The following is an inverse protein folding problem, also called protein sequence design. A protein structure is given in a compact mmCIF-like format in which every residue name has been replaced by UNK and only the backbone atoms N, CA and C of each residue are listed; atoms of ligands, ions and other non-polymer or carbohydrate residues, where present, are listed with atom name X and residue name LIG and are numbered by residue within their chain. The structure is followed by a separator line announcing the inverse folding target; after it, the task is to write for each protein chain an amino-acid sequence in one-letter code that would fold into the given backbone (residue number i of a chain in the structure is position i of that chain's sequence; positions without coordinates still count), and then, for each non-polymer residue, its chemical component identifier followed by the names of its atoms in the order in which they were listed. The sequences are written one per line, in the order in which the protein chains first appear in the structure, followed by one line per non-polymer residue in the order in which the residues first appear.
data_IF_736743630009
#
_entry.id   IF_736743630009
#
_cell.length_a   1.000
_cell.length_b   1.000
_cell.length_c   1.000
_cell.angle_alpha   90.00
_cell.angle_beta   90.00
_cell.angle_gamma   90.00
#
_symmetry.space_group_name_H-M   'P 1'
#
loop_
_entity.id
_entity.type
_entity.pdbx_description
1 polymer ?
#
# COMPACT_ATOMS: atom_id res chain seq x y z
N UNK A 1 -3.13 13.60 -16.66
CA UNK A 1 -2.00 14.39 -16.81
C UNK A 1 -1.24 14.47 -15.66
N UNK A 2 -1.91 14.33 -14.65
CA UNK A 2 -1.51 14.41 -13.23
C UNK A 2 -0.30 13.01 -12.51
N UNK A 3 -0.81 12.02 -13.20
CA UNK A 3 -0.36 10.27 -13.08
C UNK A 3 1.25 10.38 -13.31
N UNK A 4 1.30 11.40 -14.33
CA UNK A 4 3.38 11.04 -15.21
C UNK A 4 4.11 11.85 -14.37
N UNK A 5 3.23 12.96 -13.74
CA UNK A 5 3.97 13.98 -12.48
C UNK A 5 4.51 13.61 -11.49
N UNK A 6 3.17 12.52 -11.04
CA UNK A 6 3.88 11.69 -9.71
C UNK A 6 4.74 10.49 -10.06
N UNK A 7 4.78 9.85 -11.16
CA UNK A 7 5.90 8.89 -11.04
C UNK A 7 6.69 9.53 -11.68
N UNK A 8 7.31 11.11 -11.67
CA UNK A 8 8.44 11.50 -12.39
C UNK A 8 9.22 12.02 -10.94
N UNK A 9 7.90 12.23 -10.36
CA UNK A 9 8.88 12.74 -8.34
C UNK A 9 8.97 11.92 -8.10
N UNK A 10 8.52 10.67 -7.85
CA UNK A 10 9.06 9.40 -7.24
C UNK A 10 9.99 8.65 -7.54
N UNK A 11 9.97 8.61 -8.78
CA UNK A 11 11.12 8.38 -9.83
C UNK A 11 12.73 9.30 -8.96
N UNK A 12 12.57 10.52 -9.22
CA UNK A 12 13.70 11.52 -8.64
C UNK A 12 13.93 11.04 -7.23
N UNK A 13 12.68 10.88 -6.75
CA UNK A 13 13.14 10.76 -4.86
C UNK A 13 13.71 9.32 -4.84
N UNK A 14 13.81 8.51 -5.49
CA UNK A 14 14.17 7.27 -5.70
C UNK A 14 15.60 7.29 -5.66
N UNK A 15 15.69 7.89 -7.01
CA UNK A 15 17.40 8.20 -7.43
C UNK A 15 18.00 8.88 -6.62
N UNK A 16 17.68 10.21 -6.07
CA UNK A 16 17.84 10.69 -4.75
C UNK A 16 18.33 9.88 -3.14
N UNK A 17 17.63 8.99 -2.97
CA UNK A 17 17.77 8.24 -1.75
C UNK A 17 18.94 7.23 -2.36
N UNK A 18 19.04 6.80 -3.59
CA UNK A 18 20.02 5.44 -3.97
C UNK A 18 21.52 6.44 -3.27
N UNK A 19 21.95 7.76 -3.82
CA UNK A 19 22.95 8.79 -3.79
C UNK A 19 23.32 8.90 -2.15
N UNK A 20 22.36 8.57 -1.58
CA UNK A 20 22.30 8.31 0.08
C UNK A 20 21.07 9.38 0.79
N UNK A 21 20.91 9.95 -0.09
CA UNK A 21 19.68 11.66 0.76
C UNK A 21 18.77 10.90 1.27
N UNK A 22 19.07 10.77 2.79
CA UNK A 22 17.68 10.30 3.56
C UNK A 22 16.28 11.57 3.74
N UNK A 23 16.41 12.58 3.13
CA UNK A 23 15.01 13.09 3.50
C UNK A 23 14.39 12.63 2.38
N UNK A 24 14.89 12.37 1.19
CA UNK A 24 14.50 11.37 0.10
C UNK A 24 13.68 10.28 0.00
N UNK A 25 14.05 9.48 1.00
CA UNK A 25 13.94 8.16 1.73
C UNK A 25 12.17 8.56 2.41
N UNK A 26 12.71 9.26 3.80
CA UNK A 26 11.87 10.09 4.47
C UNK A 26 10.66 9.91 3.92
N UNK A 27 10.29 10.96 2.70
CA UNK A 27 9.79 11.36 2.07
C UNK A 27 8.95 9.92 1.13
N UNK A 28 9.57 9.17 0.97
CA UNK A 28 9.32 8.03 -0.08
C UNK A 28 8.28 7.28 1.00
N UNK A 29 8.96 7.10 2.64
CA UNK A 29 8.38 6.45 3.74
C UNK A 29 7.28 7.00 3.59
N UNK A 30 6.87 8.07 4.38
CA UNK A 30 5.68 8.94 4.47
C UNK A 30 4.57 8.67 3.60
N UNK A 31 4.73 8.82 2.61
CA UNK A 31 4.10 8.87 1.21
C UNK A 31 3.46 7.10 1.32
N UNK A 32 3.90 6.26 1.44
CA UNK A 32 3.88 4.89 0.70
C UNK A 32 3.81 3.38 2.09
N UNK A 33 4.09 4.51 3.31
CA UNK A 33 4.10 3.58 4.62
C UNK A 33 2.60 2.94 4.66
N UNK A 34 1.43 3.99 4.86
CA UNK A 34 0.00 3.85 5.61
C UNK A 34 -0.51 2.81 4.09
N UNK A 35 0.00 3.01 2.72
CA UNK A 35 -0.83 2.23 2.10
C UNK A 35 -0.62 0.67 1.41
N UNK A 36 1.23 0.45 1.92
CA UNK A 36 1.38 -0.51 1.76
C UNK A 36 1.11 -1.09 2.99
N UNK A 37 0.96 -0.37 4.40
CA UNK A 37 0.84 -1.32 5.80
C UNK A 37 -1.13 -1.66 5.17
N UNK A 38 -1.78 -1.07 4.45
CA UNK A 38 -3.06 -1.43 4.26
C UNK A 38 -2.88 -2.60 3.40
N UNK A 39 -2.49 -2.78 2.44
CA UNK A 39 -2.24 -3.69 1.19
C UNK A 39 -1.61 -5.34 2.05
N UNK A 40 -0.50 -4.91 2.84
CA UNK A 40 -0.43 -6.03 3.48
C UNK A 40 -0.95 -6.67 4.15
N UNK A 41 -1.78 -5.92 5.05
CA UNK A 41 -3.03 -6.79 5.79
C UNK A 41 -4.00 -7.48 4.74
N UNK A 42 -4.19 -7.36 3.57
CA UNK A 42 -4.76 -8.64 3.03
C UNK A 42 -4.16 -10.01 2.63
N UNK A 43 -3.03 -9.82 3.59
CA UNK A 43 -1.99 -10.81 3.20
C UNK A 43 -2.22 -11.48 5.26
N UNK A 44 -1.33 -10.67 5.61
CA UNK A 44 -1.05 -11.00 6.81
C UNK A 44 -1.97 -9.89 7.93
N UNK A 45 -1.65 -10.48 9.39
CA UNK A 45 -2.04 -9.71 10.64
C UNK A 45 -1.43 -8.23 10.82
N UNK A 46 -2.52 -7.74 11.25
CA UNK A 46 -2.37 -5.97 11.35
C UNK A 46 -0.27 -5.24 11.95
N UNK A 47 0.33 -6.70 13.02
CA UNK A 47 1.57 -6.51 13.82
C UNK A 47 1.88 -6.91 12.32
N UNK A 48 2.00 -7.83 11.70
CA UNK A 48 2.88 -8.72 10.54
C UNK A 48 3.17 -7.58 9.77
N UNK A 49 1.51 -6.63 9.48
CA UNK A 49 2.23 -5.84 8.07
C UNK A 49 2.63 -4.55 8.50
N UNK A 50 2.36 -3.86 9.53
CA UNK A 50 3.50 -2.91 10.01
C UNK A 50 4.92 -3.46 10.11
N UNK A 51 5.43 -4.68 10.37
CA UNK A 51 6.72 -5.11 10.37
C UNK A 51 7.21 -5.56 9.43
N UNK A 52 6.36 -6.10 8.35
CA UNK A 52 6.58 -6.40 6.79
C UNK A 52 7.15 -5.29 6.21
N UNK A 53 6.04 -3.95 5.98
CA UNK A 53 7.03 -2.78 5.41
C UNK A 53 8.03 -2.17 6.07
N UNK A 54 7.83 -2.05 7.27
CA UNK A 54 9.16 -1.71 8.01
C UNK A 54 10.26 -1.89 7.09
N UNK A 55 10.38 -3.75 7.47
CA UNK A 55 11.40 -4.35 7.05
C UNK A 55 11.81 -4.50 5.36
N UNK A 56 10.28 -4.01 4.97
CA UNK A 56 10.92 -3.65 3.14
C UNK A 56 11.78 -2.40 2.73
N UNK A 57 10.68 -1.80 3.78
CA UNK A 57 11.34 -0.11 3.23
C UNK A 57 12.93 -0.17 4.52
N UNK A 58 13.01 -0.55 5.07
CA UNK A 58 14.47 -0.84 5.62
C UNK A 58 15.82 -1.69 4.70
N UNK A 59 15.54 -2.95 4.12
CA UNK A 59 16.19 -3.30 2.88
C UNK A 59 16.07 -2.78 2.10
N UNK A 60 15.37 -1.87 1.85
CA UNK A 60 15.58 -1.04 0.23
C UNK A 60 16.44 0.07 0.23
N UNK A 61 16.73 0.66 1.82
CA UNK A 61 17.45 1.57 2.62
C UNK A 61 18.96 0.82 2.30
N UNK A 62 19.20 0.21 2.72
CA UNK A 62 20.38 -0.80 3.01
C UNK A 62 20.74 -1.07 1.83
N UNK A 63 20.00 -1.73 0.85
CA UNK A 63 20.66 -2.09 -0.56
C UNK A 63 20.01 -0.95 -1.53
N UNK A 64 20.11 0.54 -1.34
CA UNK A 64 19.78 1.67 -2.33
C UNK A 64 20.50 1.72 -3.50
N UNK A 65 22.01 1.07 -3.12
CA UNK A 65 23.24 1.38 -3.96
C UNK A 65 22.98 0.73 -5.44
N UNK A 66 22.45 -1.01 -5.16
CA UNK A 66 22.38 -2.24 -5.61
C UNK A 66 21.18 -2.25 -6.62
N UNK A 67 20.06 -1.95 -5.88
CA UNK A 67 18.90 -1.66 -6.30
C UNK A 67 18.13 -1.08 -7.61
N UNK A 68 18.14 -1.60 -8.36
CA UNK A 68 17.47 -0.79 -9.73
C UNK A 68 16.32 -1.41 -9.93
N UNK A 69 15.13 0.00 -10.53
CA UNK A 69 13.72 -0.25 -10.68
C UNK A 69 13.57 0.06 -12.20
N UNK A 70 13.47 -1.18 -13.08
CA UNK A 70 12.72 -0.72 -14.38
C UNK A 70 11.43 -0.42 -14.95
N UNK A 71 10.78 -0.64 -13.04
CA UNK A 71 9.14 -0.21 -13.31
C UNK A 71 8.95 1.14 -12.39
N UNK A 72 7.63 1.31 -12.12
CA UNK A 72 8.01 2.57 -10.87
C UNK A 72 7.84 2.34 -10.11
N UNK A 73 8.40 3.25 -8.92
CA UNK A 73 8.75 2.74 -7.65
C UNK A 73 7.36 2.80 -6.87
N UNK A 74 6.35 3.22 -7.52
CA UNK A 74 4.97 2.08 -6.58
C UNK A 74 4.93 0.97 -6.91
N UNK A 75 5.50 0.51 -8.10
CA UNK A 75 5.15 -1.16 -8.71
C UNK A 75 6.12 -1.84 -7.65
N UNK A 76 7.44 -1.28 -7.79
CA UNK A 76 8.44 -1.86 -6.97
C UNK A 76 7.92 -1.86 -5.69
N UNK A 77 7.70 -1.27 -5.29
CA UNK A 77 7.43 -1.25 -3.57
C UNK A 77 6.10 -2.16 -3.14
N UNK A 78 5.11 -2.27 -4.01
CA UNK A 78 3.67 -3.33 -3.95
C UNK A 78 4.36 -4.53 -3.66
N UNK A 79 5.35 -4.89 -5.13
CA UNK A 79 5.67 -6.26 -5.63
C UNK A 79 6.70 -6.75 -4.08
N UNK A 80 7.42 -5.92 -3.74
CA UNK A 80 8.30 -6.50 -2.89
C UNK A 80 7.73 -6.42 -1.43
N UNK A 81 6.87 -5.71 -0.75
CA UNK A 81 5.76 -6.03 0.42
C UNK A 81 5.02 -7.20 -0.16
N UNK A 82 4.11 -7.51 -1.23
CA UNK A 82 3.49 -8.60 -1.32
C UNK A 82 4.23 -9.79 -1.47
N UNK A 83 5.48 -9.89 -1.89
CA UNK A 83 6.74 -11.54 -1.89
C UNK A 83 6.84 -11.10 -0.67
N UNK A 84 7.35 -9.95 0.50
CA UNK A 84 7.67 -10.57 2.14
C UNK A 84 6.06 -11.21 2.73
N UNK A 85 5.22 -10.46 2.61
CA UNK A 85 4.06 -10.97 2.96
C UNK A 85 3.87 -12.43 2.88
N UNK A 86 3.92 -13.09 1.25
CA UNK A 86 4.09 -14.63 1.36
C UNK A 86 5.34 -15.50 1.55
N UNK A 87 6.22 -14.55 1.35
CA UNK A 87 7.21 -15.46 2.63
C UNK A 87 7.08 -15.40 4.10
N UNK A 88 6.25 -14.52 4.82
CA UNK A 88 5.91 -14.74 5.82
C UNK A 88 4.63 -15.53 6.28
N UNK A 89 3.81 -15.52 5.26
CA UNK A 89 2.58 -16.94 5.13
C UNK A 89 3.17 -17.92 5.22
N UNK A 90 3.82 -18.51 4.24
CA UNK A 90 4.94 -19.61 3.59
C UNK A 90 5.58 -20.17 5.10
N UNK A 91 6.33 -18.85 5.32
CA UNK A 91 6.91 -19.66 6.83
C UNK A 91 6.19 -20.08 7.99
N UNK A 92 5.32 -19.40 8.30
CA UNK A 92 3.72 -19.79 9.11
C UNK A 92 3.11 -20.66 9.17
N UNK A 93 2.84 -21.04 7.71
CA UNK A 93 2.18 -22.49 7.21
C UNK A 93 3.24 -23.37 7.35
N UNK A 94 4.74 -23.28 7.55
CA UNK A 94 5.97 -24.03 6.94
C UNK A 94 6.20 -24.32 8.90
N UNK A 95 6.05 -23.94 9.66
CA UNK A 95 6.10 -23.24 11.06
C UNK A 95 5.08 -24.67 11.84
N UNK A 96 3.75 -24.22 11.27
CA UNK A 96 2.73 -25.29 11.54
C UNK A 96 2.65 -26.34 11.00
N UNK A 97 3.36 -26.87 10.19
CA UNK A 97 3.97 -27.91 9.32
C UNK A 97 5.19 -28.70 10.05
N UNK A 98 5.66 -28.06 10.44
CA UNK A 98 7.35 -28.21 10.76
C UNK A 98 6.96 -29.04 12.20
N UNK A 99 5.90 -28.15 13.23
CA UNK A 99 5.32 -28.82 14.19
C UNK A 99 4.59 -30.02 13.73
N UNK A 100 4.28 -30.43 12.58
CA UNK A 100 3.20 -31.51 12.24
C UNK A 100 4.20 -32.66 11.10
N UNK A 101 5.51 -32.61 10.95
CA UNK A 101 6.49 -33.62 10.01
C UNK A 101 7.50 -32.55 9.07
N UNK A 102 8.61 -33.16 8.91
CA UNK A 102 9.51 -33.08 8.58
C UNK A 102 9.62 -33.01 7.16
N UNK A 103 10.48 -31.72 6.64
CA UNK A 103 11.58 -31.49 5.22
C UNK A 103 10.89 -31.85 4.12
N UNK A 104 11.46 -30.52 3.21
CA UNK A 104 11.46 -29.21 2.55
C UNK A 104 11.64 -29.33 0.47
N UNK A 105 11.66 -27.92 0.31
CA UNK A 105 11.87 -27.57 -1.16
C UNK A 105 10.67 -26.84 -1.46
N UNK A 106 11.14 -25.68 -1.66
CA UNK A 106 9.84 -24.51 -2.93
C UNK A 106 10.12 -23.35 -3.24
N UNK A 107 11.91 -23.68 -3.49
CA UNK A 107 12.12 -22.80 -4.72
C UNK A 107 11.71 -22.29 -6.34
N UNK A 108 10.35 -23.12 -6.36
CA UNK A 108 10.31 -22.94 -7.59
C UNK A 108 8.45 -22.60 -7.96
N UNK A 109 7.73 -21.57 -7.32
CA UNK A 109 6.85 -21.34 -7.62
C UNK A 109 6.60 -19.64 -7.39
N UNK A 110 7.30 -18.94 -8.22
CA UNK A 110 7.16 -17.99 -8.58
C UNK A 110 7.68 -17.46 -10.25
N UNK A 111 6.75 -17.94 -10.83
CA UNK A 111 6.74 -17.86 -11.92
C UNK A 111 4.74 -17.90 -12.28
N UNK A 112 4.45 -16.30 -11.74
CA UNK A 112 2.63 -15.94 -11.29
C UNK A 112 2.27 -15.18 -12.46
N UNK A 113 1.41 -15.71 -13.36
CA UNK A 113 0.35 -14.87 -13.96
C UNK A 113 -0.55 -13.86 -13.31
N UNK A 114 -0.69 -13.79 -12.28
CA UNK A 114 -1.04 -13.02 -11.27
C UNK A 114 -0.32 -11.44 -10.94
N UNK A 115 0.51 -11.29 -11.57
CA UNK A 115 1.18 -10.05 -11.10
C UNK A 115 0.43 -8.83 -12.11
N UNK A 116 0.07 -9.26 -13.45
CA UNK A 116 -0.64 -8.23 -14.41
C UNK A 116 -2.41 -7.89 -13.49
N UNK A 117 -2.96 -9.30 -13.11
CA UNK A 117 -4.35 -8.92 -12.17
C UNK A 117 -4.19 -7.97 -11.40
N UNK A 118 -3.10 -7.70 -10.40
CA UNK A 118 -2.85 -7.16 -9.76
C UNK A 118 -2.57 -5.34 -10.18
N UNK A 119 -1.41 -5.46 -11.00
CA UNK A 119 -1.32 -3.84 -11.20
C UNK A 119 -2.72 -2.98 -11.82
N UNK A 120 -3.60 -4.13 -12.62
CA UNK A 120 -4.78 -3.81 -13.33
C UNK A 120 -5.80 -2.91 -11.77
N UNK A 121 -5.79 -3.53 -10.88
CA UNK A 121 -6.72 -3.50 -9.39
C UNK A 121 -6.01 -2.53 -8.91
N UNK A 122 -4.54 -2.24 -8.53
CA UNK A 122 -3.93 -1.07 -8.37
C UNK A 122 -4.72 0.09 -9.11
N UNK A 123 -4.13 0.26 -10.44
CA UNK A 123 -4.52 1.26 -11.45
C UNK A 123 -5.95 1.50 -11.15
N UNK A 124 -7.50 0.36 -11.36
CA UNK A 124 -8.50 0.91 -10.92
C UNK A 124 -8.59 1.58 -9.87
N UNK A 125 -8.20 1.27 -8.97
CA UNK A 125 -8.32 2.14 -7.29
C UNK A 125 -7.66 3.22 -7.61
N UNK A 126 -6.77 3.60 -7.78
CA UNK A 126 -6.14 4.56 -7.61
C UNK A 126 -7.09 5.83 -8.67
N UNK A 127 -7.48 5.12 -10.04
CA UNK A 127 -8.42 5.74 -10.60
C UNK A 127 -9.69 6.00 -10.25
N UNK A 128 -9.94 5.53 -9.14
CA UNK A 128 -11.43 5.82 -8.45
C UNK A 128 -11.39 6.90 -7.58
N UNK A 129 -10.04 6.37 -6.66
CA UNK A 129 -9.81 7.61 -5.67
C UNK A 129 -9.79 9.03 -6.03
N UNK A 130 -8.95 9.23 -7.08
CA UNK A 130 -8.80 10.46 -8.00
C UNK A 130 -10.26 10.94 -8.87
N UNK A 131 -11.21 9.46 -8.84
CA UNK A 131 -12.44 10.70 -9.36
C UNK A 131 -13.48 11.09 -8.45
N UNK A 132 -13.21 10.91 -7.47
CA UNK A 132 -14.06 11.50 -6.02
C UNK A 132 -13.83 13.01 -6.14
N UNK A 133 -15.42 13.39 -5.54
CA UNK A 133 -15.21 15.16 -5.62
C UNK A 133 -14.09 15.33 -4.48
N UNK A 134 -13.33 16.19 -4.26
CA UNK A 134 -11.81 16.49 -4.21
C UNK A 134 -12.57 16.80 -2.28
N UNK A 135 -13.16 17.18 -2.09
CA UNK A 135 -13.76 17.33 -0.67
C UNK A 135 -13.95 16.12 0.05
N UNK A 136 -14.23 14.89 -0.88
CA UNK A 136 -14.58 13.65 -0.10
C UNK A 136 -12.96 12.88 -0.06
N UNK A 137 -12.12 12.74 -1.25
CA UNK A 137 -11.09 12.31 -1.82
C UNK A 137 -9.68 12.90 -0.34
N UNK A 138 -10.34 14.26 -0.30
CA UNK A 138 -9.03 14.76 0.83
C UNK A 138 -9.54 14.12 2.36
N UNK A 139 -10.44 14.05 2.35
CA UNK A 139 -11.37 13.73 3.79
C UNK A 139 -10.84 12.06 3.82
N UNK A 140 -10.93 11.33 3.00
CA UNK A 140 -10.71 10.25 2.61
C UNK A 140 -9.00 9.89 2.80
N UNK A 141 -8.19 10.30 2.66
CA UNK A 141 -6.77 10.19 2.20
C UNK A 141 -6.24 10.83 3.46
N UNK A 142 -6.80 11.84 4.12
CA UNK A 142 -6.53 12.65 5.72
C UNK A 142 -6.57 10.98 6.00
N UNK A 143 -7.78 10.61 6.54
CA UNK A 143 -8.08 9.73 7.76
C UNK A 143 -7.86 8.15 7.20
N UNK A 144 -7.31 7.67 5.76
CA UNK A 144 -7.37 6.43 5.29
C UNK A 144 -5.45 6.13 5.34
N UNK A 145 -4.32 7.33 4.86
CA UNK A 145 -3.17 7.73 4.67
C UNK A 145 -2.05 8.43 5.96
N UNK A 146 -3.29 9.00 6.25
CA UNK A 146 -2.54 10.19 7.34
C UNK A 146 -2.77 9.56 8.25
N UNK A 147 -3.76 8.53 9.08
CA UNK A 147 -4.34 7.82 10.23
C UNK A 147 -4.89 9.50 11.26
N UNK A 148 -5.25 10.53 10.89
CA UNK A 148 -5.65 11.38 11.23
C UNK A 148 -7.36 10.79 11.60
N UNK A 149 -7.62 10.80 12.80
CA UNK A 149 -9.01 10.93 13.87
C UNK A 149 -9.59 11.93 13.31
N UNK A 150 -11.02 11.55 13.00
CA UNK A 150 -12.24 12.56 12.69
C UNK A 150 -12.09 14.02 12.85
N UNK A 151 -11.56 14.07 14.31
CA UNK A 151 -11.42 15.48 15.00
C UNK A 151 -10.22 16.18 14.50
N UNK A 152 -9.41 15.32 14.70
CA UNK A 152 -8.01 16.08 13.87
C UNK A 152 -8.44 16.70 12.35
N UNK A 153 -9.15 16.00 11.13
CA UNK A 153 -9.46 16.50 10.34
C UNK A 153 -10.43 17.45 10.37
N UNK A 154 -11.24 17.59 10.94
CA UNK A 154 -12.78 18.68 11.26
C UNK A 154 -11.50 19.80 11.88
N UNK A 155 -10.76 19.95 12.63
CA UNK A 155 -9.85 20.73 12.74
C UNK A 155 -8.93 21.43 12.15
N UNK A 156 -8.59 20.73 10.87
CA UNK A 156 -7.48 21.24 10.10
C UNK A 156 -8.07 21.41 9.00
N UNK A 157 -9.17 20.64 7.97
CA UNK A 157 -10.33 21.70 7.34
C UNK A 157 -11.34 22.58 7.46
N UNK A 158 -11.49 22.87 8.85
CA UNK A 158 -12.13 23.76 9.44
C UNK A 158 -13.91 23.38 9.28
N UNK A 159 -13.90 21.97 9.20
CA UNK A 159 -15.72 21.75 9.33
C UNK A 159 -15.78 20.74 10.73
N UNK A 160 -17.33 20.30 10.20
CA UNK A 160 -17.62 19.28 11.64
C UNK A 160 -17.29 18.27 11.28
N UNK A 161 -16.89 17.61 12.67
CA UNK A 161 -16.64 16.36 12.47
C UNK A 161 -17.58 15.22 12.13
N UNK A 162 -19.14 15.19 11.87
CA UNK A 162 -20.28 14.57 11.20
C UNK A 162 -19.70 15.32 9.67
N UNK A 163 -19.38 16.64 9.11
CA UNK A 163 -19.07 16.69 7.60
C UNK A 163 -17.92 15.97 7.33
N UNK A 164 -16.84 15.79 7.84
CA UNK A 164 -15.64 14.50 8.07
C UNK A 164 -16.32 12.81 7.59
N UNK A 165 -17.21 12.58 8.72
CA UNK A 165 -18.01 11.42 8.62
C UNK A 165 -18.52 11.23 7.37
N UNK A 166 -19.35 12.11 7.24
CA UNK A 166 -20.47 12.26 5.93
C UNK A 166 -19.12 12.06 4.51
N UNK A 167 -18.31 13.28 4.84
CA UNK A 167 -17.40 12.69 3.42
C UNK A 167 -16.72 11.71 3.28
N UNK A 168 -16.16 11.06 4.52
CA UNK A 168 -15.70 9.52 4.05
C UNK A 168 -16.76 8.81 4.01
N UNK A 169 -17.73 8.63 4.17
CA UNK A 169 -18.53 7.79 3.49
C UNK A 169 -19.40 8.05 2.51
N UNK A 170 -19.46 9.42 1.89
CA UNK A 170 -19.98 9.15 0.43
C UNK A 170 -18.34 9.14 -0.29
N UNK A 171 -17.53 9.26 0.32
CA UNK A 171 -16.42 8.37 -0.34
C UNK A 171 -16.08 6.81 -0.66
N UNK A 172 -16.65 6.29 0.42
CA UNK A 172 -16.68 4.86 0.18
C UNK A 172 -17.57 4.64 -0.58
N UNK A 173 -18.72 5.17 -0.58
CA UNK A 173 -20.13 4.40 -1.30
C UNK A 173 -19.64 4.63 -2.76
N UNK A 174 -18.72 5.74 -3.30
CA UNK A 174 -18.20 5.58 -4.55
C UNK A 174 -17.55 5.29 -4.66
N UNK A 175 -16.24 4.72 -4.10
CA UNK A 175 -15.33 3.50 -4.54
C UNK A 175 -16.41 2.16 -4.75
N UNK A 176 -16.95 1.66 -3.46
CA UNK A 176 -17.54 0.86 -4.09
C UNK A 176 -18.55 0.39 -5.09
N UNK A 177 -18.87 1.61 -5.51
CA UNK A 177 -19.77 1.35 -6.63
C UNK A 177 -18.47 1.25 -8.26
N UNK A 178 -17.90 2.34 -8.14
CA UNK A 178 -16.58 2.24 -9.33
C UNK A 178 -16.01 0.96 -9.24
N UNK A 179 -15.59 0.43 -8.21
CA UNK A 179 -14.93 -1.08 -7.80
C UNK A 179 -15.63 -2.17 -7.71
N UNK A 180 -16.77 -2.00 -8.04
CA UNK A 180 -17.92 -3.06 -7.85
C UNK A 180 -17.63 -4.75 -8.46
N UNK A 181 -16.70 -4.88 -9.45
CA UNK A 181 -16.28 -6.13 -9.79
C UNK A 181 -15.07 -6.25 -8.73
N UNK A 182 -15.20 -5.86 -8.08
CA UNK A 182 -13.32 -6.27 -7.08
C UNK A 182 -14.10 -6.35 -5.80
N UNK A 183 -15.50 -6.26 -4.94
CA UNK A 183 -16.05 -6.33 -3.77
C UNK A 183 -15.28 -6.72 -3.07
N UNK A 184 -15.55 -8.17 -3.44
CA UNK A 184 -14.82 -9.42 -2.08
C UNK A 184 -13.38 -8.80 -1.69
N UNK A 185 -12.78 -8.45 -2.42
CA UNK A 185 -11.15 -7.56 -2.33
C UNK A 185 -11.64 -6.65 -1.18
N UNK A 186 -12.26 -5.98 -1.96
CA UNK A 186 -12.70 -4.36 -1.25
C UNK A 186 -13.07 -4.40 -0.13
N UNK A 187 -14.15 -5.61 0.85
CA UNK A 187 -14.06 -6.03 1.61
C UNK A 187 -13.09 -6.08 3.02
N UNK A 188 -11.83 -6.65 2.07
CA UNK A 188 -10.71 -6.50 3.15
C UNK A 188 -10.00 -4.97 3.22
N UNK A 189 -10.30 -4.45 2.53
CA UNK A 189 -9.46 -3.11 2.13
C UNK A 189 -10.60 -2.04 3.09
N UNK A 190 -11.72 -2.42 3.16
CA UNK A 190 -12.54 -1.25 4.26
C UNK A 190 -13.41 -1.71 5.36
N UNK A 191 -12.88 -3.24 5.93
CA UNK A 191 -13.50 -3.55 7.14
C UNK A 191 -12.97 -2.85 8.02
N UNK A 192 -13.61 -2.48 9.18
CA UNK A 192 -13.03 -1.41 10.33
C UNK A 192 -11.83 -1.91 10.68
#
# INVERSE_FOLDING_TARGET
METTNDNLIDKQLYISMQQGNKKAFDTLFIKYYAMLCAFARSFVSLEDAEEVVQDTMLQIWENRKTNHIDSSVHHYLFKAVKNKCYTLMTRNSLRFQIENILTPDIQELFEDPDFYIIEELTQKIEKAILNLPESYRIAFEMHRFQNKTYQEIAEELHISSKTVDYRIQQALKQLRKELKDYLPLLLFFFAP
#
